data_IF_352101316283
#
_entry.id   IF_352101316283
#
_cell.length_a   1.000
_cell.length_b   1.000
_cell.length_c   1.000
_cell.angle_alpha   90.00
_cell.angle_beta   90.00
_cell.angle_gamma   90.00
#
_symmetry.space_group_name_H-M   'P 1'
#
loop_
_entity.id
_entity.type
_entity.pdbx_description
1 polymer ?
#
# COMPACT_ATOMS: atom_id res chain seq x y z
N UNK A 1 8.38 -0.31 -28.33
CA UNK A 1 8.60 0.44 -27.03
C UNK A 1 8.50 2.00 -27.58
N UNK A 2 9.69 2.65 -27.97
CA UNK A 2 9.45 4.08 -27.79
C UNK A 2 7.87 4.74 -28.29
N UNK A 3 7.62 4.18 -29.81
CA UNK A 3 6.38 4.36 -30.62
C UNK A 3 5.23 4.73 -29.48
N UNK A 4 5.04 3.23 -28.84
CA UNK A 4 4.09 2.96 -27.57
C UNK A 4 3.95 3.78 -26.91
N UNK A 5 5.34 4.29 -26.26
CA UNK A 5 5.06 5.26 -24.73
C UNK A 5 5.16 6.89 -25.36
N UNK A 6 5.24 6.64 -26.52
CA UNK A 6 5.23 8.32 -27.05
C UNK A 6 3.74 8.59 -27.46
N UNK A 7 2.93 7.43 -28.04
CA UNK A 7 1.48 7.08 -28.02
C UNK A 7 0.83 7.74 -26.11
N UNK A 8 1.00 6.80 -25.46
CA UNK A 8 0.87 6.63 -24.08
C UNK A 8 0.74 8.03 -23.14
N UNK A 9 2.08 8.66 -23.50
CA UNK A 9 2.16 9.48 -22.87
C UNK A 9 1.26 10.83 -23.36
N UNK A 10 1.09 10.59 -24.75
CA UNK A 10 0.51 12.26 -25.90
C UNK A 10 -1.09 12.00 -25.16
N UNK A 11 -1.35 10.48 -24.67
CA UNK A 11 -2.49 10.52 -24.19
C UNK A 11 -2.73 10.70 -23.19
N UNK A 12 -2.28 10.66 -21.94
CA UNK A 12 -1.97 10.80 -20.79
C UNK A 12 -2.03 12.63 -20.67
N UNK A 13 -1.50 13.21 -21.29
CA UNK A 13 -1.40 15.06 -21.59
C UNK A 13 -2.68 15.06 -21.86
N UNK A 14 -3.21 14.51 -22.89
CA UNK A 14 -4.36 14.89 -23.65
C UNK A 14 -5.70 15.02 -22.55
N UNK A 15 -5.42 14.21 -21.85
CA UNK A 15 -6.36 13.74 -20.26
C UNK A 15 -5.89 14.73 -18.86
N UNK A 16 -4.79 15.83 -19.34
CA UNK A 16 -4.67 16.79 -18.21
C UNK A 16 -3.74 15.84 -16.82
N UNK A 17 -2.78 14.62 -17.66
CA UNK A 17 -2.94 13.46 -16.54
C UNK A 17 -0.69 13.85 -16.79
N UNK A 18 -0.18 15.43 -16.15
CA UNK A 18 1.05 15.74 -16.35
C UNK A 18 2.00 14.92 -16.17
N UNK A 19 1.34 14.63 -14.42
CA UNK A 19 2.63 14.11 -13.54
C UNK A 19 2.19 12.43 -14.03
N UNK A 20 1.48 11.53 -14.28
CA UNK A 20 1.65 10.30 -14.64
C UNK A 20 2.18 10.39 -16.09
N UNK A 21 2.02 11.15 -16.61
CA UNK A 21 3.00 11.03 -18.27
C UNK A 21 4.28 10.97 -18.46
N UNK A 22 4.68 11.69 -17.12
CA UNK A 22 6.18 11.76 -16.61
C UNK A 22 6.67 10.91 -16.08
N UNK A 23 5.75 10.23 -14.99
CA UNK A 23 6.29 8.83 -14.65
C UNK A 23 6.57 7.41 -15.25
N UNK A 24 5.92 7.78 -17.06
CA UNK A 24 5.52 6.60 -17.39
C UNK A 24 6.79 5.99 -17.98
N UNK A 25 8.02 6.48 -17.70
CA UNK A 25 9.23 6.28 -17.81
C UNK A 25 10.26 6.31 -16.81
N UNK A 26 10.83 5.06 -16.71
CA UNK A 26 11.84 4.83 -15.76
C UNK A 26 12.75 3.62 -15.77
N UNK A 27 13.30 3.44 -14.84
CA UNK A 27 14.49 1.96 -14.95
C UNK A 27 13.35 1.14 -14.61
N UNK A 28 13.78 0.08 -15.63
CA UNK A 28 13.36 -1.49 -14.97
C UNK A 28 14.86 -2.23 -15.14
N UNK A 29 14.58 -2.79 -14.22
CA UNK A 29 15.80 -3.97 -13.89
C UNK A 29 15.26 -4.95 -14.01
N UNK A 30 15.92 -5.71 -14.98
CA UNK A 30 16.48 -7.19 -16.07
C UNK A 30 17.37 -7.90 -15.25
N UNK A 31 16.72 -9.22 -14.44
CA UNK A 31 17.63 -9.95 -14.16
C UNK A 31 17.79 -11.00 -15.75
N UNK A 32 19.08 -11.14 -16.14
CA UNK A 32 19.85 -10.91 -17.36
C UNK A 32 19.79 -12.83 -17.17
N UNK A 33 20.06 -13.78 -16.05
CA UNK A 33 20.08 -14.82 -15.69
C UNK A 33 18.76 -15.83 -15.93
N UNK A 34 18.03 -14.79 -15.30
CA UNK A 34 16.15 -15.58 -15.81
C UNK A 34 15.96 -15.74 -17.14
N UNK A 35 15.07 -16.94 -17.48
CA UNK A 35 14.78 -17.15 -18.03
C UNK A 35 13.64 -15.73 -19.04
N UNK A 36 14.20 -15.43 -20.56
CA UNK A 36 13.17 -14.36 -21.10
C UNK A 36 11.51 -15.24 -21.28
N UNK A 37 10.84 -13.94 -21.05
CA UNK A 37 9.61 -14.28 -21.11
C UNK A 37 8.19 -14.75 -19.57
N UNK A 38 9.54 -14.51 -18.75
CA UNK A 38 9.00 -15.11 -17.25
C UNK A 38 8.92 -14.14 -15.93
N UNK A 39 7.83 -14.13 -15.19
CA UNK A 39 7.97 -13.42 -14.15
C UNK A 39 8.95 -12.73 -13.22
N UNK A 40 10.12 -14.05 -13.48
CA UNK A 40 11.55 -13.22 -12.38
C UNK A 40 12.32 -12.49 -13.30
N UNK A 41 12.03 -12.71 -14.74
CA UNK A 41 13.56 -11.71 -15.30
C UNK A 41 13.28 -10.32 -15.15
N UNK A 42 12.19 -9.67 -14.71
CA UNK A 42 11.54 -8.01 -14.52
C UNK A 42 11.35 -7.92 -12.68
N UNK A 43 12.77 -7.52 -12.06
CA UNK A 43 12.56 -6.91 -11.08
C UNK A 43 11.36 -6.25 -10.42
N UNK A 44 10.81 -5.93 -11.24
CA UNK A 44 9.22 -5.63 -10.01
C UNK A 44 8.52 -6.71 -10.53
N UNK A 45 8.04 -7.41 -11.54
CA UNK A 45 7.41 -8.68 -11.37
C UNK A 45 7.85 -9.90 -10.18
N UNK A 46 8.92 -9.62 -10.14
CA UNK A 46 9.39 -11.20 -9.21
C UNK A 46 9.14 -10.45 -7.76
N UNK A 47 9.79 -9.11 -7.41
CA UNK A 47 9.29 -9.00 -6.75
C UNK A 47 7.73 -9.51 -6.06
N UNK A 48 6.53 -8.63 -7.05
CA UNK A 48 5.39 -8.98 -6.94
C UNK A 48 5.01 -10.34 -6.44
N UNK A 49 5.87 -11.20 -7.16
CA UNK A 49 5.71 -12.50 -7.14
C UNK A 49 5.73 -13.08 -5.67
N UNK A 50 7.47 -12.66 -5.08
CA UNK A 50 7.87 -13.06 -3.89
C UNK A 50 6.87 -12.11 -2.62
N UNK A 51 6.14 -11.01 -3.19
CA UNK A 51 5.49 -10.53 -1.99
C UNK A 51 4.08 -11.23 -1.73
N UNK A 52 3.24 -11.83 -3.01
CA UNK A 52 2.19 -13.02 -2.87
C UNK A 52 2.63 -13.99 -2.32
N UNK A 53 4.05 -14.89 -2.73
CA UNK A 53 4.23 -15.84 -1.51
C UNK A 53 4.19 -15.59 0.14
N UNK A 54 4.86 -14.57 0.57
CA UNK A 54 4.70 -14.09 1.87
C UNK A 54 3.01 -13.64 2.40
N UNK A 55 2.74 -12.94 1.78
CA UNK A 55 1.35 -12.59 2.20
C UNK A 55 0.44 -13.74 1.97
N UNK A 56 0.26 -14.73 1.28
CA UNK A 56 -0.16 -15.77 0.93
C UNK A 56 0.27 -17.11 2.15
N UNK A 57 0.81 -17.07 3.03
CA UNK A 57 1.31 -18.05 4.09
C UNK A 57 2.48 -19.11 3.38
N UNK A 58 2.78 -19.19 2.10
CA UNK A 58 4.05 -19.78 1.08
C UNK A 58 5.34 -19.21 1.05
N UNK A 59 5.70 -18.46 2.37
CA UNK A 59 7.13 -17.72 2.06
C UNK A 59 8.50 -19.15 1.55
N UNK A 60 8.23 -20.04 1.91
CA UNK A 60 8.97 -21.54 1.75
C UNK A 60 9.17 -21.23 0.23
N UNK A 61 8.31 -21.33 -0.50
CA UNK A 61 8.22 -20.74 -2.53
C UNK A 61 8.61 -19.79 -2.62
N UNK A 62 8.59 -18.86 -2.31
CA UNK A 62 9.60 -17.81 -2.53
C UNK A 62 11.10 -17.63 -2.12
N UNK A 63 11.25 -18.45 -1.07
CA UNK A 63 12.70 -18.82 -0.64
C UNK A 63 13.42 -19.82 -1.71
N UNK A 64 12.72 -20.85 -2.00
CA UNK A 64 13.06 -21.85 -3.00
C UNK A 64 13.48 -21.12 -4.16
N UNK A 65 12.51 -20.25 -5.21
CA UNK A 65 12.85 -19.76 -6.26
C UNK A 65 13.34 -19.15 -6.35
N UNK A 66 14.28 -18.10 -5.00
CA UNK A 66 15.47 -16.96 -5.17
C UNK A 66 17.12 -18.49 -5.16
N UNK A 67 16.13 -19.36 -4.11
CA UNK A 67 17.41 -20.75 -4.66
C UNK A 67 16.90 -21.33 -5.65
N UNK A 68 16.88 -21.11 -6.70
CA UNK A 68 17.37 -21.69 -8.23
C UNK A 68 16.07 -22.33 -8.26
N UNK A 69 14.78 -23.04 -7.38
CA UNK A 69 13.87 -23.48 -8.41
C UNK A 69 12.44 -23.15 -8.60
N UNK A 70 13.48 -23.29 -10.53
CA UNK A 70 12.43 -22.37 -11.07
C UNK A 70 11.32 -23.91 -11.96
N UNK A 71 11.28 -24.84 -11.08
CA UNK A 71 9.99 -25.70 -11.97
C UNK A 71 8.96 -25.97 -10.74
N UNK A 72 8.88 -26.75 -10.10
CA UNK A 72 7.74 -27.09 -9.46
C UNK A 72 7.44 -25.92 -8.15
N UNK A 73 8.46 -25.36 -7.44
CA UNK A 73 8.22 -24.00 -6.52
C UNK A 73 7.67 -23.06 -8.03
N UNK A 74 8.20 -22.27 -9.03
CA UNK A 74 7.26 -21.27 -9.44
C UNK A 74 6.15 -21.30 -10.11
N UNK A 75 5.68 -22.73 -10.47
CA UNK A 75 4.70 -23.16 -10.90
C UNK A 75 3.64 -23.09 -9.66
N UNK A 76 4.19 -23.49 -8.70
CA UNK A 76 3.12 -22.97 -7.46
C UNK A 76 3.13 -21.54 -7.15
N UNK A 77 4.11 -20.92 -7.31
CA UNK A 77 4.13 -19.83 -6.51
C UNK A 77 3.11 -18.97 -7.82
N UNK A 78 2.99 -18.69 -9.07
CA UNK A 78 2.43 -18.64 -10.19
C UNK A 78 0.52 -18.78 -9.77
N UNK A 79 0.22 -20.22 -8.95
CA UNK A 79 -0.75 -20.33 -8.94
C UNK A 79 -1.43 -19.37 -7.50
N UNK A 80 -0.38 -19.28 -6.74
CA UNK A 80 -0.69 -18.29 -5.25
C UNK A 80 -0.70 -16.97 -5.77
N UNK A 81 0.02 -16.40 -6.83
CA UNK A 81 0.24 -14.91 -7.46
C UNK A 81 -1.73 -15.08 -8.33
N UNK A 82 -1.77 -15.89 -8.78
CA UNK A 82 -3.15 -15.72 -9.79
C UNK A 82 -4.23 -15.55 -8.29
N UNK A 83 -4.16 -16.20 -7.27
CA UNK A 83 -5.07 -16.21 -5.82
C UNK A 83 -4.85 -15.08 -5.19
N UNK A 84 -3.80 -14.30 -5.11
CA UNK A 84 -3.41 -13.09 -4.35
C UNK A 84 -4.26 -11.78 -5.15
N UNK A 85 -4.04 -12.09 -6.59
CA UNK A 85 -4.87 -11.00 -7.57
C UNK A 85 -6.01 -11.00 -7.48
N UNK A 86 -6.62 -12.61 -7.40
CA UNK A 86 -8.24 -12.55 -7.50
C UNK A 86 -8.53 -12.16 -5.88
N UNK A 87 -7.90 -11.85 -4.68
CA UNK A 87 -7.91 -11.81 -3.28
C UNK A 87 -8.09 -10.41 -2.87
N UNK A 88 -6.72 -9.74 -4.07
CA UNK A 88 -7.06 -7.84 -4.47
C UNK A 88 -8.44 -7.14 -4.69
N UNK A 89 -8.53 -7.98 -5.73
CA UNK A 89 -9.69 -7.78 -6.62
C UNK A 89 -10.85 -7.66 -6.01
N UNK A 90 -11.43 -8.82 -4.98
CA UNK A 90 -12.61 -8.96 -4.29
C UNK A 90 -12.54 -8.25 -3.05
N UNK A 91 -11.35 -7.46 -2.69
CA UNK A 91 -11.52 -6.97 -1.44
C UNK A 91 -11.45 -5.22 -2.01
N UNK A 92 -10.52 -4.44 -3.62
CA UNK A 92 -11.14 -3.68 -3.71
C UNK A 92 -12.35 -3.19 -4.36
N UNK A 93 -13.22 -4.21 -4.75
CA UNK A 93 -14.40 -4.40 -5.18
C UNK A 93 -15.60 -3.90 -3.93
N UNK A 94 -15.28 -5.37 -2.87
CA UNK A 94 -15.95 -4.87 -1.25
C UNK A 94 -15.95 -3.25 -1.08
N UNK A 95 -15.00 -2.66 -0.63
CA UNK A 95 -14.41 -0.90 -0.52
C UNK A 95 -15.24 -0.31 -1.42
N UNK A 96 -15.43 -0.39 -2.56
CA UNK A 96 -16.32 0.10 -3.75
C UNK A 96 -17.54 0.28 -3.72
N UNK A 97 -18.44 -1.21 -3.47
CA UNK A 97 -19.79 -1.41 -3.23
C UNK A 97 -20.02 -0.70 -2.08
N UNK A 98 -19.46 0.01 -1.01
CA UNK A 98 -20.60 0.75 0.11
C UNK A 98 -19.65 1.81 0.18
N UNK A 99 -20.08 3.62 -0.04
CA UNK A 99 -19.00 4.45 0.42
C UNK A 99 -18.51 4.49 2.13
N UNK A 100 -19.40 4.24 2.90
CA UNK A 100 -18.89 3.79 4.48
C UNK A 100 -17.23 3.54 4.33
N UNK A 101 -17.16 2.20 3.46
CA UNK A 101 -15.97 1.92 3.82
C UNK A 101 -14.49 2.37 3.24
N UNK A 102 -14.92 3.76 2.45
CA UNK A 102 -13.73 4.54 2.29
C UNK A 102 -14.41 6.16 2.67
N UNK A 103 -14.69 6.66 3.82
CA UNK A 103 -14.49 7.89 4.43
C UNK A 103 -13.19 8.60 4.11
N UNK A 104 -13.89 9.91 3.65
CA UNK A 104 -13.16 11.10 3.44
C UNK A 104 -13.20 11.89 4.68
N UNK A 105 -12.22 12.50 5.38
CA UNK A 105 -12.07 13.00 6.48
C UNK A 105 -10.97 14.24 6.05
N UNK A 106 -11.29 15.20 7.15
CA UNK A 106 -10.88 16.83 7.13
C UNK A 106 -9.11 16.64 5.67
N UNK A 107 -8.50 16.06 6.74
CA UNK A 107 -6.86 15.55 6.40
C UNK A 107 -6.43 14.51 5.55
N UNK A 108 -7.20 13.43 5.88
CA UNK A 108 -6.62 12.00 5.38
C UNK A 108 -8.09 11.17 4.80
N UNK A 109 -7.93 10.35 4.44
CA UNK A 109 -8.71 9.26 3.52
C UNK A 109 -8.65 7.72 4.93
N UNK A 110 -9.67 7.00 5.12
CA UNK A 110 -10.03 6.32 6.01
C UNK A 110 -10.45 4.87 5.29
N UNK A 111 -9.67 3.76 5.37
CA UNK A 111 -10.56 2.37 4.95
C UNK A 111 -10.72 1.70 6.23
N UNK A 112 -11.79 1.35 6.65
CA UNK A 112 -12.20 0.15 7.44
C UNK A 112 -12.42 -1.53 6.57
N UNK A 113 -11.54 -2.13 6.72
CA UNK A 113 -11.30 -3.57 6.84
C UNK A 113 -12.24 -4.58 7.18
N UNK A 114 -12.55 -3.96 8.57
CA UNK A 114 -13.62 -4.73 9.30
C UNK A 114 -13.12 -6.26 9.39
N UNK A 115 -13.62 -7.11 9.44
CA UNK A 115 -13.06 -8.66 9.82
C UNK A 115 -13.22 -8.89 7.74
N UNK A 116 -13.46 -8.56 7.11
CA UNK A 116 -13.72 -9.03 5.53
C UNK A 116 -12.28 -8.59 4.90
N UNK A 117 -11.61 -7.95 5.61
CA UNK A 117 -9.94 -7.37 5.08
C UNK A 117 -8.88 -8.42 5.79
N UNK A 118 -8.23 -9.34 5.25
CA UNK A 118 -7.51 -9.95 6.28
C UNK A 118 -6.08 -9.20 6.31
N UNK A 119 -5.45 -8.86 7.33
CA UNK A 119 -4.44 -8.31 8.00
C UNK A 119 -3.45 -7.78 7.18
N UNK A 120 -2.87 -9.00 6.54
CA UNK A 120 -1.17 -9.01 5.48
C UNK A 120 -1.81 -8.58 4.46
N UNK A 121 -3.07 -8.67 4.00
CA UNK A 121 -3.03 -7.78 2.89
C UNK A 121 -3.45 -5.94 2.80
N UNK A 122 -3.86 -5.41 3.93
CA UNK A 122 -4.49 -4.21 3.73
C UNK A 122 -2.99 -2.96 3.61
N UNK A 123 -1.58 -3.94 3.68
CA UNK A 123 -0.63 -3.06 3.11
C UNK A 123 -0.60 -2.87 1.37
N UNK A 124 -1.49 -4.21 0.75
CA UNK A 124 -1.42 -3.98 -0.71
C UNK A 124 -2.44 -3.06 -1.18
N UNK A 125 -3.86 -3.21 -0.22
CA UNK A 125 -4.59 -2.29 -0.86
C UNK A 125 -4.63 -1.08 -0.52
N UNK A 126 -4.27 -0.69 0.38
CA UNK A 126 -3.46 0.83 0.64
C UNK A 126 -2.66 1.15 0.27
N UNK A 127 -1.44 0.60 -0.39
CA UNK A 127 -0.85 0.94 -1.72
C UNK A 127 -1.33 1.02 -3.38
N UNK A 128 -2.33 -0.04 -3.67
CA UNK A 128 -3.33 0.45 -4.88
C UNK A 128 -4.28 1.25 -4.49
N UNK A 129 -5.17 1.66 -3.09
CA UNK A 129 -5.87 2.57 -3.04
C UNK A 129 -5.37 4.18 -3.31
N UNK A 130 -4.19 4.32 -2.58
CA UNK A 130 -3.87 5.36 -2.41
C UNK A 130 -3.52 6.43 -3.81
N UNK A 131 -3.00 5.44 -4.91
CA UNK A 131 -2.99 5.76 -6.09
C UNK A 131 -4.55 6.33 -7.15
N UNK A 132 -5.47 5.93 -6.61
CA UNK A 132 -6.32 6.02 -7.20
C UNK A 132 -7.73 7.25 -6.36
N UNK A 133 -7.19 7.57 -5.33
CA UNK A 133 -7.76 8.34 -4.25
C UNK A 133 -8.11 9.71 -4.90
N UNK A 134 -9.71 10.71 -5.13
CA UNK A 134 -9.51 11.42 -6.28
C UNK A 134 -8.79 12.80 -5.69
N UNK A 135 -8.22 12.97 -4.44
CA UNK A 135 -7.69 14.15 -3.53
C UNK A 135 -6.39 13.28 -2.92
N UNK A 136 -5.13 13.45 -3.92
CA UNK A 136 -3.96 12.82 -3.60
C UNK A 136 -2.74 13.82 -2.33
N UNK A 137 -3.81 14.79 -2.38
CA UNK A 137 -3.55 15.60 -1.08
C UNK A 137 -3.84 14.98 0.22
N UNK A 138 -4.18 14.07 0.52
CA UNK A 138 -4.67 13.17 1.80
C UNK A 138 -4.03 11.86 1.49
N UNK A 139 -3.49 11.60 3.26
CA UNK A 139 -2.81 10.58 3.39
C UNK A 139 -4.14 9.42 3.38
N UNK A 140 -4.01 8.38 2.78
CA UNK A 140 -4.57 7.08 3.41
C UNK A 140 -4.31 6.02 4.41
N UNK A 141 -5.13 6.24 5.15
CA UNK A 141 -5.29 4.71 6.39
C UNK A 141 -6.14 3.73 6.63
N UNK A 142 -5.71 2.70 5.91
CA UNK A 142 -6.40 1.21 6.02
C UNK A 142 -5.78 0.79 7.33
N UNK A 143 -6.78 0.12 7.83
CA UNK A 143 -6.69 -1.07 9.02
C UNK A 143 -7.67 -1.91 9.17
N UNK A 144 -7.25 -3.12 9.57
CA UNK A 144 -8.30 -4.19 10.05
C UNK A 144 -8.29 -5.12 11.29
N UNK A 145 -8.65 -6.01 11.51
CA UNK A 145 -8.45 -6.62 12.77
C UNK A 145 -7.53 -8.29 12.56
N UNK A 146 -6.98 -7.69 13.71
CA UNK A 146 -5.37 -8.83 13.89
C UNK A 146 -5.93 -9.68 15.55
N UNK A 147 -5.12 -10.42 15.50
CA UNK A 147 -4.48 -11.38 17.31
C UNK A 147 -6.32 -11.61 17.43
N UNK A 148 -6.40 -12.04 16.49
CA UNK A 148 -8.12 -12.95 17.18
C UNK A 148 -9.35 -11.67 17.25
N UNK A 149 -9.15 -10.38 16.75
CA UNK A 149 -9.73 -9.48 17.28
C UNK A 149 -9.61 -8.51 17.95
N UNK A 150 -8.79 -8.72 18.92
CA UNK A 150 -8.08 -7.74 20.05
C UNK A 150 -7.15 -6.50 19.54
N UNK A 151 -6.51 -6.69 18.11
CA UNK A 151 -6.23 -5.52 17.93
C UNK A 151 -5.80 -4.74 16.59
N UNK A 152 -5.96 -4.05 16.39
CA UNK A 152 -6.02 -3.26 14.71
C UNK A 152 -4.81 -2.84 14.30
N UNK A 153 -5.05 -3.49 13.08
CA UNK A 153 -3.37 -3.66 12.07
C UNK A 153 -3.66 -2.17 11.47
N UNK A 154 -2.80 -1.37 11.38
CA UNK A 154 -2.81 -0.27 10.44
C UNK A 154 -1.72 -0.21 9.45
N UNK A 155 -2.29 0.36 8.22
CA UNK A 155 -1.59 0.79 7.39
C UNK A 155 -1.62 1.89 6.36
N UNK A 156 -0.29 2.89 6.92
CA UNK A 156 -0.68 4.23 6.49
C UNK A 156 0.46 4.45 4.76
N UNK A 157 -0.03 4.98 4.06
CA UNK A 157 0.10 5.65 2.55
C UNK A 157 -0.08 6.97 2.43
N UNK A 158 0.86 7.71 1.84
CA UNK A 158 1.02 8.93 0.78
C UNK A 158 1.61 9.04 0.00
N UNK A 159 1.83 10.11 -1.14
CA UNK A 159 2.57 10.88 -1.81
C UNK A 159 3.87 11.48 -1.57
N UNK A 160 4.82 11.35 -2.41
CA UNK A 160 6.07 12.34 -2.30
C UNK A 160 5.65 13.58 -2.66
N UNK A 161 4.87 14.26 -3.25
CA UNK A 161 4.01 15.59 -2.93
C UNK A 161 3.90 15.94 -1.19
N UNK A 162 3.19 15.14 -0.73
CA UNK A 162 2.77 15.16 0.47
C UNK A 162 3.92 15.09 1.55
N UNK A 163 5.16 14.12 1.58
CA UNK A 163 5.89 14.12 2.21
C UNK A 163 7.01 15.53 1.95
N UNK A 164 6.98 15.87 0.79
CA UNK A 164 7.48 17.62 0.30
C UNK A 164 7.25 18.40 0.62
N UNK A 165 5.54 18.42 1.29
CA UNK A 165 4.60 19.40 1.97
C UNK A 165 4.87 19.19 3.73
N UNK A 166 6.35 18.44 4.24
CA UNK A 166 6.30 18.10 5.44
C UNK A 166 5.37 17.02 6.42
N UNK A 167 4.65 16.43 5.46
CA UNK A 167 3.55 15.40 6.21
C UNK A 167 5.18 13.81 6.19
N UNK A 168 5.05 13.58 7.20
CA UNK A 168 6.01 12.04 8.34
C UNK A 168 5.05 10.94 8.76
N UNK A 169 4.32 10.32 8.14
CA UNK A 169 3.65 9.36 8.06
C UNK A 169 3.99 7.79 9.33
N UNK A 170 5.45 8.41 9.46
CA UNK A 170 6.25 7.60 10.27
C UNK A 170 6.05 7.97 11.98
N UNK A 171 6.62 9.30 12.39
CA UNK A 171 6.52 9.89 13.03
C UNK A 171 5.04 10.15 13.26
N UNK A 172 4.05 10.18 12.87
CA UNK A 172 2.09 10.47 13.23
C UNK A 172 2.19 9.03 13.80
N UNK A 173 2.21 8.02 13.25
CA UNK A 173 1.84 6.95 12.99
C UNK A 173 2.50 6.03 14.54
N UNK A 174 3.70 6.79 14.92
CA UNK A 174 4.15 6.65 16.65
C UNK A 174 3.58 7.19 17.48
N UNK A 175 3.03 8.62 17.18
CA UNK A 175 3.09 9.72 18.09
C UNK A 175 1.47 9.34 18.24
N UNK A 176 0.57 9.22 17.51
CA UNK A 176 -0.70 8.54 17.62
C UNK A 176 -0.97 7.18 17.87
N UNK A 177 -0.20 5.98 17.92
CA UNK A 177 0.32 4.82 18.18
C UNK A 177 0.19 4.59 20.14
N UNK A 178 1.62 5.69 20.44
CA UNK A 178 2.02 5.56 21.76
C UNK A 178 0.49 6.01 22.51
N UNK A 179 0.04 6.94 22.48
CA UNK A 179 -1.72 7.81 23.08
C UNK A 179 -2.59 6.72 23.16
N UNK A 180 -2.51 6.23 22.55
CA UNK A 180 -3.37 4.65 21.93
C UNK A 180 -3.28 3.14 22.43
N UNK A 181 -2.28 3.49 24.00
CA UNK A 181 -1.59 2.40 23.89
C UNK A 181 -0.93 1.17 22.75
N UNK A 182 -0.86 1.33 21.96
CA UNK A 182 -0.44 0.57 20.66
C UNK A 182 1.21 1.04 20.09
N UNK A 183 1.91 0.44 19.20
CA UNK A 183 3.00 0.39 18.52
C UNK A 183 2.87 1.36 17.26
N UNK A 184 3.54 2.32 16.58
CA UNK A 184 3.96 2.75 15.55
C UNK A 184 5.41 3.20 14.58
N UNK A 185 5.15 3.04 13.38
CA UNK A 185 6.25 3.96 12.71
C UNK A 185 6.59 3.43 11.11
N UNK A 186 7.56 3.98 10.89
CA UNK A 186 7.83 3.38 9.39
C UNK A 186 8.91 4.60 8.92
N UNK A 187 8.54 4.75 7.75
CA UNK A 187 8.90 5.92 6.35
C UNK A 187 8.11 6.87 6.51
N UNK A 188 8.38 7.83 6.15
CA UNK A 188 7.44 9.13 6.03
C UNK A 188 6.58 8.99 5.12
N UNK A 189 6.43 8.20 4.04
CA UNK A 189 5.85 8.03 2.67
C UNK A 189 4.64 6.69 3.02
N UNK A 190 5.46 5.92 3.73
CA UNK A 190 4.39 4.46 4.42
C UNK A 190 5.27 4.15 6.04
N UNK A 191 3.98 3.73 6.33
CA UNK A 191 4.13 3.50 7.85
C UNK A 191 2.73 2.80 8.22
N UNK A 192 3.24 2.35 9.29
CA UNK A 192 2.01 1.36 9.90
C UNK A 192 1.87 1.56 11.51
N UNK A 193 0.70 1.06 12.04
CA UNK A 193 0.67 0.61 13.79
C UNK A 193 -0.17 -0.38 14.11
N UNK A 194 -0.26 -0.99 15.33
CA UNK A 194 -0.96 -1.67 15.50
C UNK A 194 -1.56 -1.27 17.27
N UNK A 195 -2.77 -1.02 17.27
CA UNK A 195 -3.44 -0.75 18.32
C UNK A 195 -4.67 -1.08 19.44
N UNK A 196 -4.58 -1.28 20.24
CA UNK A 196 -6.39 -1.86 20.54
C UNK A 196 -7.01 -1.34 20.02
N UNK A 197 -8.22 -2.84 19.88
CA UNK A 197 -9.54 -2.20 19.04
C UNK A 197 -10.77 -1.16 19.59
N UNK A 198 -10.51 -1.01 20.95
CA UNK A 198 -11.28 -0.19 21.71
C UNK A 198 -10.67 1.48 21.43
N UNK A 199 -9.58 0.95 20.73
CA UNK A 199 -9.02 2.94 20.74
C UNK A 199 -9.02 3.23 18.96
N UNK A 200 -9.19 2.39 17.91
CA UNK A 200 -9.30 2.93 16.94
C UNK A 200 -9.72 4.41 16.67
N UNK A 201 -10.90 4.86 17.30
CA UNK A 201 -11.63 5.76 17.04
C UNK A 201 -11.08 6.64 17.47
N UNK A 202 -10.36 6.83 18.74
CA UNK A 202 -9.49 7.96 19.02
C UNK A 202 -8.23 8.09 18.20
N UNK A 203 -7.36 7.12 17.28
CA UNK A 203 -6.24 6.62 16.76
C UNK A 203 -6.70 7.47 15.21
N UNK A 204 -7.70 7.14 14.84
CA UNK A 204 -8.27 8.18 13.39
C UNK A 204 -7.99 9.50 13.66
N UNK A 205 -8.65 9.74 14.91
CA UNK A 205 -8.86 11.05 15.01
C UNK A 205 -7.89 11.70 15.43
N UNK A 206 -6.95 11.59 16.16
CA UNK A 206 -5.66 11.79 16.19
C UNK A 206 -4.51 11.87 14.64
N UNK A 207 -4.63 11.25 14.13
CA UNK A 207 -4.16 11.06 12.73
C UNK A 207 -4.85 11.63 12.15
N UNK A 208 -5.54 12.63 12.04
CA UNK A 208 -6.52 13.57 11.50
C UNK A 208 -5.87 14.80 11.75
N UNK A 209 -5.65 14.76 13.09
CA UNK A 209 -5.20 15.91 13.79
C UNK A 209 -3.98 16.31 13.42
N UNK A 210 -2.90 15.08 13.58
CA UNK A 210 -1.52 15.43 13.23
C UNK A 210 -1.13 15.67 12.04
N UNK A 211 -2.06 15.06 10.72
CA UNK A 211 -1.90 15.16 9.33
C UNK A 211 -2.23 17.01 8.98
N UNK A 212 -2.72 16.99 10.07
CA UNK A 212 -3.52 18.87 9.59
C UNK A 212 -2.63 19.76 10.37
N UNK A 213 -2.30 19.43 11.40
CA UNK A 213 -0.90 20.28 11.95
C UNK A 213 0.24 19.87 11.28
N UNK A 214 0.93 19.05 10.88
CA UNK A 214 2.17 18.66 10.04
C UNK A 214 2.00 19.40 8.59
N UNK A 215 0.60 19.81 8.06
CA UNK A 215 0.08 20.93 7.17
C UNK A 215 0.58 21.98 7.23
N UNK A 216 0.29 22.55 8.84
CA UNK A 216 0.45 23.99 9.07
C UNK A 216 1.85 24.31 8.98
N UNK A 217 2.95 23.26 9.21
CA UNK A 217 3.76 23.61 9.51
C UNK A 217 4.76 24.09 11.20
N UNK A 218 3.47 23.31 11.77
CA UNK A 218 3.72 22.97 13.32
C UNK A 218 4.59 21.59 13.86
N UNK A 219 5.25 22.04 14.33
CA UNK A 219 6.08 20.76 15.28
C UNK A 219 5.02 19.48 15.80
N UNK A 220 4.54 18.62 15.12
CA UNK A 220 3.98 17.36 16.13
C UNK A 220 4.89 16.42 17.21
N UNK A 221 6.02 16.93 17.54
CA UNK A 221 6.68 16.13 18.37
C UNK A 221 7.22 17.12 19.62
N UNK A 222 6.57 17.94 20.06
CA UNK A 222 6.43 18.77 20.87
C UNK A 222 4.78 18.02 22.13
#
# INVERSE_FOLDING_TARGET
KRKLCSALADYLLSKGLRFEASNLIGHVYTLTREEPWTPTRDGREFAVLLNATGRMDKPGLGVAICMGDKGLALEEANKVLEDYRRNISKYLKWIMEEPDRLKELENIYVVCGEDFIEDKMIGAISSILSTSLPNTEKPLIAYGKANEGRIMKVSARTTDLMVSKGVNLGKIMQIAAEKCLGKGGGHDIAAGAQIPVENIDLFIKLVNELVGKSLAGEDIGS
#
